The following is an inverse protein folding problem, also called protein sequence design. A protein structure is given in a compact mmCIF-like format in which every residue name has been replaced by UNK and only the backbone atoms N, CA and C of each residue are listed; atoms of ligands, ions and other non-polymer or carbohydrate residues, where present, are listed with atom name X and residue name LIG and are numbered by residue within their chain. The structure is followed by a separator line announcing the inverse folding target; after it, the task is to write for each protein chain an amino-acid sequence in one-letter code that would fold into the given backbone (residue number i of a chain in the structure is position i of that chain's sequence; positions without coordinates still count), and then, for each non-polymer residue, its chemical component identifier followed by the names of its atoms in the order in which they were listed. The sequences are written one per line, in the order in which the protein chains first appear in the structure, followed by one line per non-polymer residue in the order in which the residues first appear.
data_IF_783533273945
#
_entry.id   IF_783533273945
#
_cell.length_a   1.000
_cell.length_b   1.000
_cell.length_c   1.000
_cell.angle_alpha   90.00
_cell.angle_beta   90.00
_cell.angle_gamma   90.00
#
_symmetry.space_group_name_H-M   'P 1'
#
loop_
_entity.id
_entity.type
_entity.pdbx_description
1 polymer ?
#
# COMPACT_ATOMS: atom_id res chain seq x y z
N UNK A 1 14.72 -24.33 -24.32
CA UNK A 1 13.78 -22.89 -24.07
C UNK A 1 13.06 -23.04 -22.58
N UNK A 2 13.95 -22.71 -21.70
CA UNK A 2 13.35 -22.68 -19.94
C UNK A 2 12.58 -21.99 -19.27
N UNK A 3 11.73 -21.94 -19.76
CA UNK A 3 10.10 -20.88 -19.05
C UNK A 3 10.73 -21.26 -17.20
N UNK A 4 11.52 -20.47 -16.66
CA UNK A 4 11.28 -20.84 -15.17
C UNK A 4 10.21 -19.54 -14.69
N UNK A 5 9.58 -20.21 -14.34
CA UNK A 5 8.30 -19.44 -13.63
C UNK A 5 8.74 -19.42 -12.48
N UNK A 6 9.14 -18.15 -11.90
CA UNK A 6 9.10 -18.25 -10.27
C UNK A 6 7.92 -17.60 -9.90
N UNK A 7 7.61 -18.52 -8.59
CA UNK A 7 6.17 -18.28 -7.83
C UNK A 7 6.83 -17.47 -7.09
N UNK A 8 6.24 -16.18 -6.52
CA UNK A 8 6.35 -15.51 -5.40
C UNK A 8 5.10 -15.80 -4.34
N UNK A 9 6.04 -16.93 -3.45
CA UNK A 9 4.98 -17.28 -1.98
C UNK A 9 5.22 -15.95 -1.39
N UNK A 10 3.95 -15.80 -0.74
CA UNK A 10 4.11 -14.95 0.16
C UNK A 10 4.47 -15.60 1.48
N UNK A 11 5.47 -15.58 2.14
CA UNK A 11 5.39 -16.78 3.28
C UNK A 11 4.67 -15.83 4.63
N UNK A 12 3.54 -16.77 4.62
CA UNK A 12 2.83 -16.28 5.54
C UNK A 12 3.78 -16.16 7.00
N UNK A 13 4.21 -15.20 7.78
CA UNK A 13 5.16 -15.48 9.28
C UNK A 13 5.34 -14.22 9.65
N UNK A 14 5.73 -14.23 10.74
CA UNK A 14 6.56 -13.00 11.51
C UNK A 14 7.72 -13.11 11.72
N UNK A 15 8.75 -11.72 11.37
CA UNK A 15 10.60 -11.87 11.46
C UNK A 15 10.21 -10.36 12.51
N UNK A 16 10.82 -10.63 13.82
CA UNK A 16 11.12 -9.67 14.49
C UNK A 16 13.01 -9.25 14.94
N UNK A 17 13.48 -8.63 14.80
CA UNK A 17 14.58 -8.12 14.58
C UNK A 17 14.87 -6.93 16.07
N UNK A 18 14.83 -7.26 17.10
CA UNK A 18 15.49 -6.25 18.49
C UNK A 18 16.58 -5.29 17.79
N UNK A 19 16.93 -4.04 17.87
CA UNK A 19 17.88 -3.64 17.82
C UNK A 19 17.64 -2.47 18.52
N UNK A 20 19.20 -1.90 18.85
CA UNK A 20 19.58 -0.52 20.09
C UNK A 20 18.89 0.57 19.52
N UNK A 21 18.22 0.56 18.18
CA UNK A 21 17.26 1.79 17.78
C UNK A 21 15.80 1.98 18.41
N UNK A 22 15.74 3.58 18.93
CA UNK A 22 15.22 4.02 19.93
C UNK A 22 13.93 3.84 18.87
N UNK A 23 13.45 3.62 17.39
CA UNK A 23 12.27 3.95 16.93
C UNK A 23 11.96 2.25 16.72
N UNK A 24 10.30 1.87 16.74
CA UNK A 24 10.01 0.56 15.78
C UNK A 24 9.41 0.94 14.62
N UNK A 25 10.00 0.12 13.56
CA UNK A 25 9.55 0.11 12.21
C UNK A 25 8.80 -1.30 12.15
N UNK A 26 7.68 -1.40 11.98
CA UNK A 26 6.71 -2.58 11.59
C UNK A 26 6.00 -2.42 10.13
N UNK A 27 5.98 -3.87 9.62
CA UNK A 27 5.07 -3.61 8.16
C UNK A 27 4.18 -4.66 8.45
N UNK A 28 3.05 -4.40 8.35
CA UNK A 28 2.05 -5.54 8.15
C UNK A 28 1.28 -5.25 6.77
N UNK A 29 1.49 -6.67 6.10
CA UNK A 29 0.99 -6.77 4.86
C UNK A 29 0.17 -8.49 4.71
N UNK A 30 -0.40 -8.26 3.76
CA UNK A 30 -0.92 -9.90 2.98
C UNK A 30 -1.42 -9.04 1.76
N UNK A 31 -1.63 -10.68 1.07
CA UNK A 31 -1.69 -10.55 0.05
C UNK A 31 -2.79 -9.76 -1.30
N UNK A 32 -1.96 -9.02 -2.20
CA UNK A 32 -2.55 -8.02 -2.60
C UNK A 32 -3.44 -8.62 -3.83
N UNK A 33 -2.96 -8.32 -5.28
CA UNK A 33 -3.79 -8.41 -6.45
C UNK A 33 -2.57 -8.45 -7.74
N UNK A 34 -2.28 -9.69 -8.37
CA UNK A 34 -1.55 -9.22 -10.09
C UNK A 34 -1.80 -8.00 -10.52
N UNK A 35 -1.13 -8.25 -10.88
CA UNK A 35 -0.44 -6.68 -12.23
C UNK A 35 -1.08 -6.84 -13.52
N UNK A 36 -2.07 -5.61 -13.44
CA UNK A 36 -2.79 -5.79 -14.79
C UNK A 36 -4.19 -5.98 -14.60
N UNK A 37 -4.25 -6.27 -13.18
CA UNK A 37 -6.10 -6.87 -12.91
C UNK A 37 -6.67 -5.43 -12.10
N UNK A 38 -8.16 -5.80 -12.40
CA UNK A 38 -8.95 -4.92 -11.51
C UNK A 38 -8.87 -4.08 -10.04
N UNK A 39 -8.42 -5.63 -9.58
CA UNK A 39 -8.05 -5.45 -8.45
C UNK A 39 -6.92 -5.13 -7.76
N UNK A 40 -5.82 -4.96 -8.74
CA UNK A 40 -4.87 -3.99 -8.78
C UNK A 40 -4.83 -2.56 -8.51
N UNK A 41 -6.23 -2.47 -9.70
CA UNK A 41 -6.01 -0.61 -9.47
C UNK A 41 -7.20 -0.35 -7.90
N UNK A 42 -8.15 -1.52 -7.70
CA UNK A 42 -8.69 -1.14 -6.43
C UNK A 42 -7.48 -1.51 -5.18
N UNK A 43 -6.31 -1.52 -5.16
CA UNK A 43 -5.58 -1.55 -4.15
C UNK A 43 -4.67 -0.42 -4.26
N UNK A 44 -4.60 -0.24 -5.45
CA UNK A 44 -3.63 1.29 -6.03
C UNK A 44 -4.65 2.16 -5.35
N UNK A 45 -5.71 2.39 -5.34
CA UNK A 45 -6.31 3.53 -5.41
C UNK A 45 -6.91 3.62 -3.82
N UNK A 46 -7.33 2.22 -3.05
CA UNK A 46 -7.07 2.27 -1.63
C UNK A 46 -6.08 2.56 -0.98
N UNK A 47 -4.50 2.30 -1.73
CA UNK A 47 -3.58 3.30 -0.54
C UNK A 47 -3.89 4.47 -0.95
N UNK A 48 -3.90 4.51 -2.02
CA UNK A 48 -3.90 6.49 -1.89
C UNK A 48 -5.11 7.13 -0.63
N UNK A 49 -5.95 6.65 -0.57
CA UNK A 49 -7.18 6.95 -0.09
C UNK A 49 -6.27 6.31 1.51
N UNK A 50 -5.95 5.64 2.26
CA UNK A 50 -5.26 5.13 3.21
C UNK A 50 -4.03 6.16 3.31
N UNK A 51 -3.67 6.38 2.59
CA UNK A 51 -2.47 7.68 2.63
C UNK A 51 -0.95 6.57 2.09
N UNK A 52 -1.10 7.15 0.64
CA UNK A 52 0.64 6.46 0.11
C UNK A 52 1.38 7.91 0.85
N UNK A 53 2.73 7.11 1.77
CA UNK A 53 3.65 8.25 2.18
C UNK A 53 4.34 9.24 1.18
N UNK A 54 4.43 10.44 2.19
CA UNK A 54 5.35 11.43 1.54
C UNK A 54 5.72 11.40 0.32
N UNK A 55 5.35 11.86 -1.05
CA UNK A 55 5.87 11.49 -2.50
C UNK A 55 7.00 12.57 -2.76
N UNK A 56 7.04 13.61 -1.08
CA UNK A 56 8.24 14.59 -1.65
C UNK A 56 9.49 13.75 0.07
N UNK A 57 10.40 13.77 -0.65
CA UNK A 57 11.72 13.46 0.30
C UNK A 57 11.61 14.20 2.11
N UNK A 58 10.12 15.55 2.03
CA UNK A 58 10.08 16.31 3.63
C UNK A 58 8.14 16.20 3.26
N UNK A 59 7.59 15.45 2.61
CA UNK A 59 6.28 15.78 2.79
C UNK A 59 6.11 15.49 3.71
N UNK A 60 4.58 15.58 4.43
CA UNK A 60 3.80 15.27 5.30
C UNK A 60 2.33 14.86 4.99
N UNK A 61 1.73 13.50 5.05
CA UNK A 61 0.95 13.06 4.84
C UNK A 61 -0.23 13.10 6.08
N UNK A 62 -0.35 14.13 6.54
CA UNK A 62 -0.95 14.88 7.18
C UNK A 62 -2.95 14.56 7.48
N UNK A 63 -3.20 14.66 6.09
CA UNK A 63 -4.56 14.60 5.73
C UNK A 63 -5.03 13.00 5.21
N UNK A 64 -4.06 12.25 5.31
CA UNK A 64 -3.81 10.63 4.80
C UNK A 64 -5.20 10.02 5.96
N UNK A 65 -6.67 9.26 5.36
CA UNK A 65 -6.74 8.74 6.89
C UNK A 65 -5.81 7.55 7.80
N UNK A 66 -5.71 7.64 7.36
CA UNK A 66 -4.36 6.22 8.10
C UNK A 66 -3.56 7.44 9.32
N UNK A 67 -2.95 8.04 9.00
CA UNK A 67 -2.59 9.62 9.62
C UNK A 67 -3.23 10.51 10.63
N UNK A 68 -4.69 10.67 10.25
CA UNK A 68 -5.70 11.11 11.22
C UNK A 68 -6.19 9.88 12.31
N UNK A 69 -6.12 8.78 11.37
CA UNK A 69 -7.04 7.62 12.74
C UNK A 69 -5.77 7.07 13.52
N UNK A 70 -4.48 6.99 13.45
CA UNK A 70 -3.12 6.97 14.51
C UNK A 70 -3.12 7.99 15.45
N UNK A 71 -2.83 9.49 14.48
CA UNK A 71 -3.02 10.67 15.34
C UNK A 71 -4.07 10.89 16.49
N UNK A 72 -5.09 10.22 16.18
CA UNK A 72 -6.32 10.15 17.68
C UNK A 72 -5.86 9.22 18.84
N UNK A 73 -5.17 8.12 18.19
CA UNK A 73 -4.83 7.19 19.53
C UNK A 73 -3.63 7.66 20.36
N UNK A 74 -2.30 8.13 19.61
CA UNK A 74 -1.06 8.69 19.83
C UNK A 74 -1.10 10.40 19.73
N UNK A 75 -0.40 10.92 21.23
CA UNK A 75 0.62 12.35 20.87
C UNK A 75 1.52 12.57 20.51
N UNK A 76 2.40 11.08 20.64
CA UNK A 76 3.72 11.08 20.06
C UNK A 76 4.00 11.29 19.11
N UNK A 77 5.56 11.23 18.34
CA UNK A 77 5.98 11.32 17.16
C UNK A 77 5.89 9.68 16.25
N UNK A 78 4.98 9.79 15.03
CA UNK A 78 4.59 8.72 14.64
C UNK A 78 4.59 8.65 13.02
N UNK A 79 5.33 7.83 12.21
CA UNK A 79 4.91 7.97 10.70
C UNK A 79 3.93 6.54 10.10
N UNK A 80 2.83 6.81 9.19
CA UNK A 80 2.44 5.83 8.73
C UNK A 80 2.18 5.90 7.17
N UNK A 81 2.17 4.69 6.62
CA UNK A 81 1.67 4.94 5.34
C UNK A 81 1.10 3.35 4.64
N UNK A 82 0.37 3.45 4.00
CA UNK A 82 -0.16 2.28 3.05
C UNK A 82 0.64 2.60 1.64
N UNK A 83 0.89 0.78 1.12
CA UNK A 83 1.91 0.55 0.00
C UNK A 83 1.43 -0.73 -0.54
N UNK A 84 1.26 -0.85 -1.89
CA UNK A 84 0.79 -1.47 -2.76
C UNK A 84 2.15 -1.80 -3.89
N UNK A 85 2.09 -3.13 -4.15
CA UNK A 85 3.39 -3.76 -4.79
C UNK A 85 2.76 -4.95 -5.40
N UNK A 86 2.67 -4.62 -6.83
CA UNK A 86 2.10 -5.67 -7.63
C UNK A 86 3.19 -6.32 -8.71
N UNK A 87 2.86 -7.98 -8.52
CA UNK A 87 3.68 -8.69 -9.40
C UNK A 87 2.94 -9.35 -10.21
N UNK A 88 3.84 -9.95 -11.51
CA UNK A 88 2.79 -10.93 -12.39
C UNK A 88 1.98 -11.95 -12.07
N UNK A 89 2.35 -12.54 -10.29
CA UNK A 89 1.92 -13.76 -10.30
C UNK A 89 0.93 -13.41 -8.86
N UNK A 90 1.30 -12.56 -8.52
CA UNK A 90 1.03 -12.56 -6.82
C UNK A 90 0.91 -10.84 -6.81
N UNK A 91 0.93 -10.29 -5.78
CA UNK A 91 0.76 -8.94 -5.18
C UNK A 91 0.78 -9.02 -3.36
N UNK A 92 1.24 -7.38 -3.14
CA UNK A 92 1.42 -7.42 -2.16
C UNK A 92 0.74 -6.16 -1.14
N UNK A 93 -0.06 -6.17 -0.67
CA UNK A 93 -0.72 -4.29 0.44
C UNK A 93 -0.85 -4.53 1.97
N UNK A 94 0.28 -3.46 1.94
CA UNK A 94 0.29 -3.46 3.79
C UNK A 94 0.02 -2.36 4.03
N UNK A 95 0.04 -2.10 5.23
CA UNK A 95 0.74 -0.28 5.83
C UNK A 95 2.16 -0.88 7.06
N UNK A 96 2.57 0.36 6.57
CA UNK A 96 4.03 0.68 7.31
C UNK A 96 3.94 1.64 8.43
N UNK A 97 4.47 1.31 9.61
CA UNK A 97 4.74 1.96 10.73
C UNK A 97 5.99 2.64 11.03
N UNK A 98 6.14 3.41 11.52
CA UNK A 98 7.47 4.26 12.41
C UNK A 98 6.87 4.68 14.20
N UNK A 99 6.97 4.35 14.68
CA UNK A 99 6.92 5.10 16.36
C UNK A 99 7.71 4.79 17.25
N UNK A 100 7.44 5.67 18.31
CA UNK A 100 8.46 5.53 19.49
C UNK A 100 8.25 4.24 19.95
N UNK A 101 8.97 3.30 20.51
CA UNK A 101 9.08 2.40 21.04
C UNK A 101 7.86 1.57 22.15
N UNK A 102 7.78 3.08 23.28
CA UNK A 102 5.95 2.99 24.05
C UNK A 102 4.82 2.55 23.53
N UNK A 103 5.25 3.61 22.05
CA UNK A 103 3.13 3.33 21.17
C UNK A 103 3.40 2.30 20.10
N UNK A 104 4.37 1.66 19.81
CA UNK A 104 4.34 0.86 18.50
C UNK A 104 2.95 -0.14 18.66
N UNK A 105 2.60 -0.52 20.38
CA UNK A 105 1.20 -1.24 20.31
C UNK A 105 -0.03 -0.64 19.36
N UNK A 106 0.29 0.43 19.85
CA UNK A 106 -1.13 1.79 19.79
C UNK A 106 -1.55 2.33 18.24
N UNK A 107 0.45 2.30 18.02
CA UNK A 107 0.10 2.85 16.35
C UNK A 107 -0.07 2.07 15.14
N UNK A 108 0.14 0.61 15.95
CA UNK A 108 0.12 -0.53 14.80
C UNK A 108 -1.26 -0.47 14.42
N UNK A 109 -1.82 -0.96 16.08
CA UNK A 109 -3.19 -1.33 16.09
C UNK A 109 -4.69 -0.12 15.14
N UNK A 110 -4.10 0.92 15.48
CA UNK A 110 -4.61 2.07 14.89
C UNK A 110 -4.60 2.35 13.68
N UNK A 111 -3.48 2.00 12.98
CA UNK A 111 -3.38 1.88 11.57
C UNK A 111 -4.12 0.90 10.77
N UNK A 112 -4.06 -0.29 11.55
CA UNK A 112 -5.15 -1.39 11.40
C UNK A 112 -6.42 -1.74 11.44
N UNK A 113 -6.76 -0.26 12.67
CA UNK A 113 -8.30 -0.03 12.25
C UNK A 113 -8.83 0.95 11.33
N UNK A 114 -7.52 1.31 10.94
CA UNK A 114 -8.58 2.67 9.92
C UNK A 114 -8.63 1.55 8.35
N UNK A 115 -7.39 0.74 8.40
CA UNK A 115 -8.35 -0.20 7.19
C UNK A 115 -9.41 -1.37 7.16
N UNK A 116 -9.47 -1.19 8.33
CA UNK A 116 -10.90 -2.26 8.77
C UNK A 116 -11.77 -1.48 8.95
N UNK A 117 -11.91 0.14 9.38
CA UNK A 117 -12.85 1.23 9.07
C UNK A 117 -13.28 1.63 7.38
N UNK A 118 -12.39 1.08 6.67
CA UNK A 118 -12.39 1.12 5.38
C UNK A 118 -12.90 0.19 4.72
N UNK A 119 -13.05 -1.05 5.03
CA UNK A 119 -13.41 -2.15 4.95
C UNK A 119 -15.34 -2.18 4.80
N UNK A 120 -15.20 -1.36 6.09
CA UNK A 120 -16.71 -1.45 6.89
C UNK A 120 -17.59 -0.25 5.93
N UNK A 121 -16.88 0.26 5.20
CA UNK A 121 -17.58 1.55 4.28
C UNK A 121 -17.53 2.92 4.98
N UNK A 122 -16.52 3.02 5.95
CA UNK A 122 -15.74 4.51 6.57
C UNK A 122 -15.33 5.29 5.10
N UNK A 123 -14.87 4.88 3.43
CA UNK A 123 -14.50 5.55 2.83
C UNK A 123 -15.94 6.15 1.86
N UNK A 124 -15.73 7.54 1.26
CA UNK A 124 -16.73 8.00 0.61
C UNK A 124 -16.45 8.35 -0.97
N UNK A 125 -17.27 8.51 -1.88
CA UNK A 125 -17.19 8.58 -3.32
C UNK A 125 -16.00 9.73 -3.83
N UNK A 126 -16.25 11.08 -2.57
CA UNK A 126 -15.24 12.13 -2.29
C UNK A 126 -14.13 11.29 -2.22
N UNK A 127 -13.82 11.04 -1.50
CA UNK A 127 -12.12 10.30 -0.49
C UNK A 127 -11.94 9.29 -1.70
N UNK A 128 -12.82 8.97 -2.70
CA UNK A 128 -11.93 8.16 -3.88
C UNK A 128 -11.77 8.75 -5.29
N UNK A 129 -12.80 9.18 -5.23
CA UNK A 129 -12.45 10.59 -6.39
C UNK A 129 -10.89 11.21 -6.26
N UNK A 130 -11.04 11.69 -4.50
CA UNK A 130 -9.42 12.34 -4.62
C UNK A 130 -8.62 11.51 -4.76
N UNK A 131 -8.41 10.51 -4.09
CA UNK A 131 -7.19 9.21 -4.23
C UNK A 131 -7.16 9.39 -6.10
N UNK A 132 -8.23 8.56 -6.70
CA UNK A 132 -7.99 8.24 -8.27
C UNK A 132 -7.47 10.13 -8.97
N UNK A 133 -7.86 10.91 -8.53
CA UNK A 133 -6.66 12.15 -8.71
C UNK A 133 -5.45 12.14 -8.41
N UNK A 134 -5.59 11.86 -7.44
CA UNK A 134 -4.02 11.48 -6.93
C UNK A 134 -2.92 10.70 -7.23
N UNK A 135 -3.42 9.36 -8.04
CA UNK A 135 -3.11 8.46 -8.28
C UNK A 135 -2.48 8.54 -9.97
N UNK A 136 -3.80 9.34 -10.62
CA UNK A 136 -3.54 9.89 -11.65
C UNK A 136 -2.42 11.14 -12.35
N UNK A 137 -2.59 11.38 -11.40
CA UNK A 137 -0.89 12.79 -10.91
C UNK A 137 0.27 12.17 -10.81
N UNK A 138 -0.08 11.45 -9.85
CA UNK A 138 1.51 10.21 -9.50
C UNK A 138 2.06 9.59 -10.68
N UNK A 139 0.84 9.03 -11.12
CA UNK A 139 1.01 7.85 -12.69
C UNK A 139 2.19 9.20 -13.82
N UNK A 140 1.46 10.31 -14.01
CA UNK A 140 2.08 11.29 -14.92
C UNK A 140 3.12 11.98 -14.36
N UNK A 141 3.14 12.36 -13.32
CA UNK A 141 4.60 13.10 -12.52
C UNK A 141 5.70 11.47 -12.89
N UNK A 142 5.59 10.21 -12.10
CA UNK A 142 6.19 9.36 -12.36
C UNK A 142 6.64 9.21 -13.60
N UNK A 143 6.73 9.77 -14.65
CA UNK A 143 6.78 9.76 -16.16
C UNK A 143 7.85 11.13 -16.18
N UNK A 144 9.17 10.64 -15.99
CA UNK A 144 10.01 12.25 -16.03
C UNK A 144 9.88 12.58 -17.39
N UNK A 145 10.29 13.71 -17.97
CA UNK A 145 10.34 14.23 -18.70
C UNK A 145 11.35 14.26 -19.89
N UNK A 146 11.43 12.63 -20.07
CA UNK A 146 12.65 12.16 -21.09
C UNK A 146 12.19 11.55 -21.80
N UNK A 147 11.24 11.68 -23.16
CA UNK A 147 10.40 11.36 -24.01
C UNK A 147 10.35 10.14 -24.77
N UNK A 148 12.21 9.58 -24.79
CA UNK A 148 12.16 8.55 -26.13
C UNK A 148 12.52 7.25 -24.67
N UNK A 149 13.25 7.38 -24.17
CA UNK A 149 14.09 6.53 -23.17
C UNK A 149 13.48 5.81 -22.43
N UNK A 150 12.60 5.98 -21.80
CA UNK A 150 11.79 5.40 -20.88
C UNK A 150 10.57 4.59 -22.11
N UNK A 151 9.82 5.76 -22.57
CA UNK A 151 8.39 4.69 -23.57
C UNK A 151 9.31 3.73 -24.11
N UNK A 152 10.80 3.31 -24.87
CA UNK A 152 10.89 2.64 -25.06
C UNK A 152 11.26 1.60 -24.11
N UNK A 153 11.21 1.54 -22.57
CA UNK A 153 11.75 1.19 -21.79
C UNK A 153 10.21 0.05 -21.06
N UNK A 154 9.34 1.06 -21.25
CA UNK A 154 7.98 0.71 -21.07
C UNK A 154 7.18 0.32 -22.03
N UNK A 155 7.27 0.89 -23.32
CA UNK A 155 6.42 -0.37 -24.13
C UNK A 155 7.38 -1.55 -24.24
N UNK A 156 8.93 -1.91 -23.80
CA UNK A 156 9.39 -3.04 -24.07
C UNK A 156 8.70 -3.90 -23.06
N UNK A 157 9.04 -3.18 -21.60
CA UNK A 157 8.62 -4.29 -20.15
C UNK A 157 7.17 -4.71 -20.32
N UNK A 158 6.62 -3.58 -20.53
CA UNK A 158 4.60 -3.83 -21.17
C UNK A 158 4.76 -5.01 -22.14
N UNK A 159 5.48 -5.00 -23.34
CA UNK A 159 5.32 -6.19 -24.49
C UNK A 159 5.93 -7.31 -24.27
N UNK A 160 7.06 -7.08 -22.84
CA UNK A 160 7.31 -8.24 -22.52
C UNK A 160 6.77 -9.11 -21.26
N UNK A 161 5.54 -8.20 -21.01
CA UNK A 161 4.37 -8.79 -19.59
C UNK A 161 3.11 -9.34 -20.11
N UNK A 162 2.45 -8.22 -20.77
CA UNK A 162 1.62 -8.58 -21.42
C UNK A 162 0.81 -8.26 -22.86
N UNK A 163 1.99 -8.57 -23.84
CA UNK A 163 1.51 -8.40 -24.95
C UNK A 163 1.20 -7.50 -26.09
N UNK A 164 1.61 -6.60 -25.23
CA UNK A 164 0.31 -5.45 -25.75
C UNK A 164 0.58 -4.08 -24.93
N UNK A 165 0.51 -2.80 -25.88
CA UNK A 165 0.83 -1.58 -25.30
C UNK A 165 -0.51 -1.27 -24.41
N UNK A 166 -0.55 -0.53 -23.51
CA UNK A 166 -1.65 -0.10 -22.57
C UNK A 166 -1.32 2.00 -22.86
N UNK A 167 -2.06 2.13 -23.85
CA UNK A 167 -1.72 3.48 -24.02
C UNK A 167 -2.28 4.47 -22.68
N UNK A 168 -1.07 5.43 -21.94
CA UNK A 168 -1.45 6.15 -20.76
C UNK A 168 -3.07 6.85 -20.35
N UNK A 169 -4.01 6.70 -21.58
CA UNK A 169 -4.84 7.28 -21.71
C UNK A 169 -5.67 6.30 -20.90
N UNK A 170 -5.53 4.61 -21.41
CA UNK A 170 -6.92 3.54 -20.85
C UNK A 170 -6.02 3.10 -19.62
N UNK A 171 -4.67 3.66 -19.18
CA UNK A 171 -4.38 3.43 -18.07
C UNK A 171 -5.34 4.08 -16.89
N UNK A 172 -5.53 5.25 -17.39
CA UNK A 172 -6.16 6.29 -16.46
C UNK A 172 -7.22 6.11 -16.51
N UNK A 173 -8.37 5.71 -17.50
CA UNK A 173 -9.54 5.57 -17.43
C UNK A 173 -9.97 3.75 -16.78
N UNK A 174 -8.76 3.25 -16.79
CA UNK A 174 -9.12 1.75 -15.66
C UNK A 174 -8.54 2.41 -14.27
N UNK A 175 -8.14 3.07 -13.76
CA UNK A 175 -8.04 4.10 -12.13
C UNK A 175 -9.57 4.52 -12.15
N UNK A 176 -10.33 5.64 -12.98
CA UNK A 176 -11.11 6.21 -13.10
C UNK A 176 -12.40 5.38 -12.93
N UNK A 177 -12.50 4.15 -13.51
CA UNK A 177 -13.65 3.20 -13.34
C UNK A 177 -13.66 2.54 -11.86
N UNK A 178 -12.91 2.72 -11.34
CA UNK A 178 -12.97 2.05 -9.91
C UNK A 178 -13.40 2.53 -8.97
N UNK A 179 -14.68 2.17 -8.78
CA UNK A 179 -15.88 2.57 -7.28
C UNK A 179 -15.56 2.11 -5.64
N UNK A 180 -15.99 3.00 -5.18
CA UNK A 180 -16.15 2.79 -3.77
C UNK A 180 -16.17 1.44 -3.12
N UNK A 181 -17.18 0.76 -3.75
CA UNK A 181 -17.34 -0.86 -3.76
C UNK A 181 -16.48 -1.67 -4.04
N UNK A 182 -15.33 -1.18 -4.88
CA UNK A 182 -14.42 -2.16 -5.44
C UNK A 182 -12.88 -1.75 -4.70
N UNK A 183 -13.10 -0.18 -3.66
CA UNK A 183 -12.19 -0.31 -2.68
C UNK A 183 -12.51 -0.44 -1.31
N UNK A 184 -14.03 -0.62 -1.24
CA UNK A 184 -14.13 -1.14 0.21
C UNK A 184 -14.13 -3.27 0.18
N UNK A 185 -13.92 -3.39 -0.90
CA UNK A 185 -13.80 -4.98 -1.49
C UNK A 185 -12.07 -5.23 -1.11
N UNK A 186 -11.37 -4.49 -1.52
CA UNK A 186 -9.77 -4.74 -1.81
C UNK A 186 -9.58 -4.55 -0.35
N UNK A 187 -9.80 -3.01 0.53
CA UNK A 187 -9.97 -3.79 2.10
C UNK A 187 -10.66 -5.08 2.88
N UNK A 188 -11.22 -5.26 2.21
CA UNK A 188 -12.20 -6.90 3.30
C UNK A 188 -11.13 -7.55 2.49
N UNK A 189 -10.31 -7.88 1.50
CA UNK A 189 -9.19 -8.88 1.46
C UNK A 189 -8.64 -8.99 2.26
N UNK A 190 -7.76 -7.40 2.18
CA UNK A 190 -6.33 -7.31 3.23
C UNK A 190 -6.80 -7.71 4.37
N UNK A 191 -7.94 -7.58 5.25
CA UNK A 191 -8.67 -7.73 6.57
C UNK A 191 -9.30 -9.18 6.87
N UNK A 192 -9.63 -9.93 5.79
CA UNK A 192 -9.52 -11.38 5.97
C UNK A 192 -8.63 -11.86 5.62
N UNK A 193 -7.72 -11.53 4.88
CA UNK A 193 -6.23 -12.34 4.38
C UNK A 193 -5.16 -12.83 5.07
N UNK A 194 -4.84 -13.60 5.14
CA UNK A 194 -3.69 -14.06 6.21
C UNK A 194 -2.77 -12.59 6.15
N UNK A 195 -1.94 -12.61 7.16
CA UNK A 195 -1.18 -11.60 7.70
C UNK A 195 -0.01 -11.85 7.85
N UNK A 196 1.45 -11.02 7.40
CA UNK A 196 2.67 -11.49 7.82
C UNK A 196 2.96 -9.95 8.37
N UNK A 197 4.27 -10.43 9.30
CA UNK A 197 4.96 -8.98 9.75
C UNK A 197 5.87 -8.80 9.71
N UNK A 198 6.63 -8.20 9.96
CA UNK A 198 8.21 -7.92 10.01
C UNK A 198 8.36 -6.40 10.66
N UNK A 199 8.68 -6.47 11.90
CA UNK A 199 9.34 -5.66 12.70
C UNK A 199 10.72 -5.25 13.09
N UNK A 200 11.13 -3.97 13.45
CA UNK A 200 12.27 -4.03 13.64
C UNK A 200 12.48 -2.58 14.66
N UNK A 201 13.81 -2.88 15.26
CA UNK A 201 13.90 -1.72 16.73
C UNK A 201 13.52 -2.06 17.93
N UNK A 202 12.91 -1.21 18.98
CA UNK A 202 12.69 -1.52 20.61
C UNK A 202 11.25 -1.94 20.18
N UNK A 203 11.20 -3.37 20.43
CA UNK A 203 10.49 -4.05 20.03
C UNK A 203 9.98 -4.88 21.67
N UNK A 204 9.64 -4.03 22.71
CA UNK A 204 9.45 -4.56 24.03
C UNK A 204 7.69 -3.86 24.21
N UNK A 205 7.23 -2.99 23.15
CA UNK A 205 5.46 -2.96 23.11
C UNK A 205 5.16 -3.14 21.89
N UNK A 206 6.08 -3.58 21.01
CA UNK A 206 5.38 -3.99 19.92
C UNK A 206 4.62 -5.71 19.77
N UNK A 207 3.33 -5.58 19.64
CA UNK A 207 2.62 -6.40 19.29
C UNK A 207 2.61 -7.64 18.83
N UNK A 208 2.44 -8.89 19.18
CA UNK A 208 2.41 -10.28 18.06
C UNK A 208 1.63 -10.30 16.86
N UNK A 209 1.36 -10.85 15.82
CA UNK A 209 0.95 -10.78 14.76
C UNK A 209 -0.45 -11.15 14.59
N UNK A 210 -0.70 -12.18 16.11
CA UNK A 210 -1.57 -12.85 16.71
C UNK A 210 -2.95 -12.41 17.49
N UNK A 211 -2.27 -10.73 18.25
CA UNK A 211 -2.78 -9.95 18.97
C UNK A 211 -3.67 -8.55 18.12
N UNK A 212 -3.19 -8.85 17.04
CA UNK A 212 -3.27 -7.52 16.24
C UNK A 212 -4.79 -7.84 14.94
#
# INVERSE_FOLDING_TARGET
QHHITFYSVVFLGEIRKQTGDSLVHAAIVAEGAVTGSREADAFSVLQHVLGAGPLVRRGSSVTSKLTQGVAKATSKPFDVSAFNVNYSDSGLFGVYTISQAPNAGEVIKAALNQVKAVAQGSVTDADVTVANNSLNNYNKQSVPSSKKKRLLNEIGSESLVSGTHTSPSAAAQKIDSVTTADVVNAAKKFVSGKKSMAATGDLGNTPFLDEL
#
